data_IF_332604363891
#
_entry.id   IF_332604363891
#
_cell.length_a   1.000
_cell.length_b   1.000
_cell.length_c   1.000
_cell.angle_alpha   90.00
_cell.angle_beta   90.00
_cell.angle_gamma   90.00
#
_symmetry.space_group_name_H-M   'P 1'
#
loop_
_entity.id
_entity.type
_entity.pdbx_description
1 polymer ?
#
# COMPACT_ATOMS: atom_id res chain seq x y z
N UNK A 1 -13.30 -6.48 20.42
CA UNK A 1 -12.45 -5.60 20.32
C UNK A 1 -11.99 -6.31 18.81
N UNK A 2 -11.53 -7.23 18.61
CA UNK A 2 -10.84 -8.03 17.86
C UNK A 2 -12.28 -8.89 16.22
N UNK A 3 -13.11 -8.80 17.22
CA UNK A 3 -14.04 -9.61 16.06
C UNK A 3 -15.10 -8.05 15.43
N UNK A 4 -14.93 -7.34 15.65
CA UNK A 4 -15.66 -5.74 14.90
C UNK A 4 -14.30 -5.52 14.02
N UNK A 5 -12.75 -5.71 14.12
CA UNK A 5 -12.22 -5.22 13.33
C UNK A 5 -11.96 -6.22 12.00
N UNK A 6 -12.01 -7.46 12.05
CA UNK A 6 -12.58 -8.98 11.37
C UNK A 6 -13.24 -8.45 10.51
N UNK A 7 -14.62 -7.97 10.93
CA UNK A 7 -16.16 -7.84 10.47
C UNK A 7 -15.63 -6.90 9.40
N UNK A 8 -14.69 -5.69 9.88
CA UNK A 8 -14.57 -4.01 9.33
C UNK A 8 -13.67 -4.92 7.81
N UNK A 9 -12.31 -5.54 8.18
CA UNK A 9 -11.36 -6.11 6.88
C UNK A 9 -12.47 -6.79 6.31
N UNK A 10 -13.27 -8.42 6.34
CA UNK A 10 -13.93 -8.97 5.49
C UNK A 10 -14.96 -7.83 4.67
N UNK A 11 -15.63 -7.13 5.12
CA UNK A 11 -16.54 -6.08 4.72
C UNK A 11 -16.27 -5.45 3.87
N UNK A 12 -14.75 -4.92 3.94
CA UNK A 12 -13.96 -3.59 2.78
C UNK A 12 -13.57 -4.70 1.99
N UNK A 13 -13.10 -6.40 2.06
CA UNK A 13 -12.55 -7.38 1.23
C UNK A 13 -13.57 -7.65 0.26
N UNK A 14 -15.36 -7.57 0.68
CA UNK A 14 -16.19 -8.51 -0.28
C UNK A 14 -16.76 -7.06 -0.82
N UNK A 15 -16.54 -5.64 -0.57
CA UNK A 15 -17.00 -4.37 -1.07
C UNK A 15 -15.98 -4.91 -2.25
N UNK A 16 -14.63 -4.64 -2.32
CA UNK A 16 -13.69 -4.65 -3.49
C UNK A 16 -13.83 -5.75 -4.30
N UNK A 17 -14.23 -7.10 -3.75
CA UNK A 17 -14.39 -7.96 -4.68
C UNK A 17 -15.41 -7.93 -5.69
N UNK A 18 -16.35 -7.64 -4.64
CA UNK A 18 -17.70 -7.24 -5.21
C UNK A 18 -18.34 -5.99 -6.53
N UNK A 19 -17.00 -5.22 -6.08
CA UNK A 19 -16.92 -3.75 -7.59
C UNK A 19 -16.33 -4.81 -8.55
N UNK A 20 -15.25 -4.98 -8.38
CA UNK A 20 -14.30 -5.94 -9.32
C UNK A 20 -15.54 -6.82 -10.43
N UNK A 21 -16.00 -7.81 -9.43
CA UNK A 21 -16.96 -8.89 -9.73
C UNK A 21 -17.97 -8.14 -10.94
N UNK A 22 -18.70 -7.50 -10.45
CA UNK A 22 -19.81 -6.47 -10.88
C UNK A 22 -19.59 -5.73 -12.41
N UNK A 23 -18.62 -5.06 -12.43
CA UNK A 23 -17.53 -4.52 -13.53
C UNK A 23 -17.06 -5.45 -14.79
N UNK A 24 -16.64 -6.51 -13.78
CA UNK A 24 -15.56 -7.58 -14.64
C UNK A 24 -17.28 -8.08 -15.37
N UNK A 25 -19.02 -8.78 -15.20
CA UNK A 25 -19.35 -9.04 -15.32
C UNK A 25 -19.95 -8.41 -16.32
N UNK A 26 -19.82 -7.11 -16.35
CA UNK A 26 -20.59 -5.97 -17.12
C UNK A 26 -19.69 -5.74 -18.44
N UNK A 27 -18.35 -6.24 -18.14
CA UNK A 27 -17.58 -6.28 -19.11
C UNK A 27 -17.96 -7.38 -20.57
N UNK A 28 -17.63 -8.56 -19.82
CA UNK A 28 -18.03 -9.74 -20.18
C UNK A 28 -19.56 -9.84 -21.13
N UNK A 29 -20.48 -8.71 -20.55
CA UNK A 29 -21.80 -8.64 -21.52
C UNK A 29 -21.62 -7.72 -22.34
N UNK A 30 -20.23 -6.93 -22.45
CA UNK A 30 -20.38 -5.75 -23.52
C UNK A 30 -21.08 -4.04 -22.73
N UNK A 31 -21.61 -4.64 -21.49
CA UNK A 31 -22.21 -3.23 -20.90
C UNK A 31 -21.11 -2.08 -19.74
N UNK A 32 -20.11 -2.84 -20.18
CA UNK A 32 -18.84 -1.24 -19.65
C UNK A 32 -17.19 -1.93 -21.01
N UNK A 33 -17.03 -1.27 -20.85
CA UNK A 33 -15.69 -0.91 -22.02
C UNK A 33 -14.82 -1.46 -21.24
N UNK A 34 -13.64 -2.69 -21.87
CA UNK A 34 -12.25 -3.07 -21.10
C UNK A 34 -11.44 -2.15 -20.34
N UNK A 35 -11.82 -0.94 -20.91
CA UNK A 35 -11.06 0.33 -20.17
C UNK A 35 -11.66 0.50 -19.26
N UNK A 36 -12.67 0.60 -18.90
CA UNK A 36 -13.33 1.32 -17.27
C UNK A 36 -13.35 0.22 -16.43
N UNK A 37 -13.02 -0.96 -17.02
CA UNK A 37 -12.89 -2.45 -16.05
C UNK A 37 -11.67 -2.37 -15.96
N UNK A 38 -10.32 -1.96 -16.60
CA UNK A 38 -9.18 -2.64 -15.90
C UNK A 38 -9.23 -0.92 -15.05
N UNK A 39 -9.28 0.11 -15.39
CA UNK A 39 -9.11 1.25 -14.90
C UNK A 39 -9.59 0.96 -13.11
N UNK A 40 -10.82 0.81 -13.44
CA UNK A 40 -11.72 0.42 -11.76
C UNK A 40 -10.85 -0.47 -10.83
N UNK A 41 -10.08 -1.34 -11.75
CA UNK A 41 -9.68 -2.75 -10.67
C UNK A 41 -8.32 -1.69 -10.27
N UNK A 42 -7.37 -1.04 -11.51
CA UNK A 42 -6.08 -0.63 -10.27
C UNK A 42 -5.76 0.21 -9.73
N UNK A 43 -7.59 1.30 -9.66
CA UNK A 43 -7.67 2.21 -8.85
C UNK A 43 -8.26 1.19 -7.95
N UNK A 44 -8.84 0.72 -7.09
CA UNK A 44 -9.27 0.13 -6.26
C UNK A 44 -7.75 -0.83 -5.72
N UNK A 45 -7.19 -1.53 -6.25
CA UNK A 45 -5.45 -1.89 -6.32
C UNK A 45 -4.65 -0.85 -5.39
N UNK A 46 -4.40 0.59 -5.85
CA UNK A 46 -3.81 1.48 -5.38
C UNK A 46 -4.51 1.85 -4.24
N UNK A 47 -5.54 2.03 -4.13
CA UNK A 47 -6.51 2.39 -2.52
C UNK A 47 -6.81 1.17 -1.41
N UNK A 48 -6.15 0.12 -1.56
CA UNK A 48 -6.25 -0.72 -0.85
C UNK A 48 -4.55 -1.22 -0.45
N UNK A 49 -3.99 -0.97 -1.13
CA UNK A 49 -2.35 -0.63 -1.07
C UNK A 49 -2.27 0.20 -0.02
N UNK A 50 -2.68 1.91 -0.40
CA UNK A 50 -3.00 2.86 0.79
C UNK A 50 -3.38 2.62 1.81
N UNK A 51 -4.78 2.20 1.96
CA UNK A 51 -5.43 1.87 3.29
C UNK A 51 -4.61 0.77 4.25
N UNK A 52 -3.98 -0.61 3.36
CA UNK A 52 -3.64 -1.30 4.13
C UNK A 52 -2.23 -0.85 4.88
N UNK A 53 -1.38 0.08 3.99
CA UNK A 53 -0.37 0.66 4.39
C UNK A 53 -0.68 1.72 6.02
N UNK A 54 -1.68 2.50 5.64
CA UNK A 54 -1.89 2.94 6.61
C UNK A 54 -2.77 2.61 7.83
N UNK A 55 -2.74 1.50 7.56
CA UNK A 55 -3.14 0.79 8.82
C UNK A 55 -2.47 -0.48 9.49
N UNK A 56 -0.96 -0.30 9.13
CA UNK A 56 0.07 -1.11 9.18
C UNK A 56 0.24 -1.04 10.57
N UNK A 57 0.64 -1.87 11.84
CA UNK A 57 0.81 -1.61 13.21
C UNK A 57 2.36 -0.92 12.96
N UNK A 58 1.75 0.03 14.03
CA UNK A 58 3.53 1.34 13.78
C UNK A 58 4.12 1.04 14.84
N UNK A 59 3.73 -0.05 15.90
CA UNK A 59 4.04 -0.14 17.32
C UNK A 59 4.95 -1.37 17.39
N UNK A 60 6.21 -0.64 18.32
CA UNK A 60 6.96 -1.86 18.49
C UNK A 60 6.77 -2.94 19.21
N UNK A 61 7.45 -4.27 19.11
CA UNK A 61 7.27 -5.76 20.18
C UNK A 61 7.59 -5.13 21.29
N UNK A 62 7.15 -5.76 22.35
CA UNK A 62 7.66 -5.56 23.88
C UNK A 62 9.54 -5.97 24.39
N UNK A 63 10.34 -6.00 22.63
CA UNK A 63 11.37 -6.71 23.40
C UNK A 63 12.10 -5.24 23.58
N UNK A 64 13.02 -5.67 25.10
CA UNK A 64 14.12 -4.73 25.38
C UNK A 64 14.90 -4.13 24.45
N UNK A 65 14.59 -3.38 24.15
CA UNK A 65 15.84 -2.67 22.55
C UNK A 65 16.65 -1.27 23.72
N UNK A 66 17.40 -0.89 23.05
CA UNK A 66 17.87 0.05 23.59
C UNK A 66 17.17 1.52 22.80
N UNK A 67 16.98 2.89 23.87
CA UNK A 67 16.33 3.61 23.19
C UNK A 67 16.30 4.35 22.06
N UNK A 68 17.30 4.43 21.69
CA UNK A 68 17.76 4.94 20.25
C UNK A 68 17.80 3.50 18.83
N UNK A 69 17.21 2.46 19.45
CA UNK A 69 16.94 1.80 18.77
C UNK A 69 15.49 1.12 18.11
N UNK A 70 14.84 1.84 19.35
CA UNK A 70 13.71 2.06 19.39
C UNK A 70 13.07 2.93 18.65
N UNK A 71 13.82 3.87 18.68
CA UNK A 71 13.41 5.22 17.89
C UNK A 71 13.68 4.84 16.36
N UNK A 72 14.91 4.38 15.89
CA UNK A 72 15.34 3.95 14.61
C UNK A 72 13.98 3.01 14.00
N UNK A 73 13.33 1.80 14.89
CA UNK A 73 13.01 1.42 14.19
C UNK A 73 11.20 2.09 14.14
N UNK A 74 10.35 2.73 15.11
CA UNK A 74 9.51 3.59 14.86
C UNK A 74 9.71 4.32 13.61
N UNK A 75 10.66 4.91 13.39
CA UNK A 75 11.05 5.56 12.26
C UNK A 75 10.48 4.94 11.11
N UNK A 76 11.31 3.74 10.96
CA UNK A 76 11.39 2.81 10.01
C UNK A 76 9.96 2.29 9.59
N UNK A 77 9.13 2.01 10.40
CA UNK A 77 7.76 1.79 10.27
C UNK A 77 7.09 3.35 9.69
N UNK A 78 7.56 4.24 10.12
CA UNK A 78 6.36 5.41 9.66
C UNK A 78 6.96 5.68 8.46
N UNK A 79 8.43 5.65 8.06
CA UNK A 79 8.64 5.84 7.00
C UNK A 79 7.99 5.19 5.83
N UNK A 80 8.04 3.62 5.97
CA UNK A 80 7.86 2.63 5.37
C UNK A 80 5.90 2.83 5.32
N UNK A 81 5.07 2.66 6.45
CA UNK A 81 3.90 3.36 6.07
C UNK A 81 4.13 4.22 5.54
N UNK A 82 3.97 5.69 5.41
CA UNK A 82 3.52 6.72 4.88
C UNK A 82 4.37 6.52 3.23
N UNK A 83 5.40 6.31 3.08
CA UNK A 83 5.89 6.35 1.18
C UNK A 83 4.89 4.75 1.15
N UNK A 84 4.68 4.16 1.51
CA UNK A 84 3.73 2.97 0.48
C UNK A 84 2.21 3.55 0.87
N UNK A 85 1.67 4.12 1.40
CA UNK A 85 -0.03 4.79 1.72
C UNK A 85 -0.03 6.34 0.16
N UNK A 86 1.16 7.17 0.79
CA UNK A 86 1.33 7.56 -0.56
C UNK A 86 1.46 7.44 -1.90
N UNK A 87 2.36 6.19 -2.07
CA UNK A 87 2.19 5.53 -4.01
C UNK A 87 1.16 4.62 -4.06
N UNK A 88 0.37 4.34 -2.64
CA UNK A 88 -1.23 3.65 -3.17
C UNK A 88 -2.16 4.57 -3.59
N UNK A 89 -2.38 5.70 -3.08
CA UNK A 89 -2.82 6.58 -3.19
C UNK A 89 -2.48 7.17 -4.79
N UNK A 90 -0.77 7.75 -5.16
CA UNK A 90 -0.88 8.27 -6.07
C UNK A 90 -0.68 7.24 -7.39
N UNK A 91 -0.41 5.82 -7.29
CA UNK A 91 -1.02 4.81 -7.81
C UNK A 91 -2.41 4.86 -8.46
N UNK A 92 -3.17 5.00 -7.46
CA UNK A 92 -5.01 5.38 -7.78
C UNK A 92 -5.39 6.78 -8.55
N UNK A 93 -4.50 7.30 -8.23
CA UNK A 93 -4.34 8.70 -8.85
C UNK A 93 -4.12 8.81 -10.52
N UNK A 94 -2.94 7.81 -11.01
CA UNK A 94 -2.47 7.57 -12.05
C UNK A 94 -3.28 7.34 -13.03
N UNK A 95 -3.83 5.65 -12.33
CA UNK A 95 -5.04 5.09 -12.99
C UNK A 95 -6.34 5.35 -13.15
N UNK A 96 -6.81 6.26 -12.14
CA UNK A 96 -8.14 7.32 -12.64
C UNK A 96 -7.76 8.49 -13.70
N UNK A 97 -6.66 9.04 -13.88
CA UNK A 97 -6.55 9.87 -14.67
C UNK A 97 -5.48 10.41 -15.84
N UNK A 98 -4.78 9.30 -15.36
CA UNK A 98 -3.37 9.66 -16.43
C UNK A 98 -3.72 9.19 -17.78
N UNK A 99 -3.20 8.88 -19.00
CA UNK A 99 -3.37 8.64 -20.28
C UNK A 99 -2.77 7.15 -20.28
N UNK A 100 -3.69 5.97 -21.12
CA UNK A 100 -3.63 4.91 -21.06
C UNK A 100 -2.05 4.58 -21.26
N UNK A 101 -0.94 5.03 -22.20
CA UNK A 101 0.37 5.05 -22.95
C UNK A 101 1.18 5.43 -21.66
N UNK A 102 0.80 6.40 -20.69
CA UNK A 102 2.21 6.29 -19.33
C UNK A 102 1.47 5.80 -17.83
N UNK A 103 0.12 5.16 -17.99
CA UNK A 103 -0.46 4.85 -16.76
C UNK A 103 0.05 3.94 -16.00
N UNK A 104 0.55 2.68 -16.76
CA UNK A 104 1.22 1.55 -16.39
C UNK A 104 2.56 1.73 -15.79
N UNK A 105 3.33 2.35 -16.90
CA UNK A 105 4.71 3.15 -16.60
C UNK A 105 5.08 3.52 -15.46
N UNK A 106 4.63 4.68 -15.53
CA UNK A 106 3.95 5.73 -14.23
C UNK A 106 3.78 5.11 -13.15
N UNK A 107 2.76 4.67 -12.82
CA UNK A 107 2.05 3.54 -11.30
C UNK A 107 3.01 2.84 -11.10
N UNK A 108 3.89 2.00 -12.20
CA UNK A 108 5.03 1.15 -11.41
C UNK A 108 6.15 2.13 -10.65
N UNK A 109 6.80 2.68 -11.59
CA UNK A 109 7.77 3.54 -11.38
C UNK A 109 7.57 4.31 -9.89
N UNK A 110 6.11 4.65 -9.88
CA UNK A 110 5.92 5.20 -8.24
C UNK A 110 5.97 3.83 -7.21
N UNK A 111 5.31 2.98 -7.49
CA UNK A 111 5.31 1.60 -6.49
C UNK A 111 7.06 1.24 -6.30
N UNK A 112 7.83 1.05 -7.13
CA UNK A 112 9.16 0.88 -7.24
C UNK A 112 9.70 1.48 -6.36
N UNK A 113 9.77 3.14 -6.45
CA UNK A 113 10.38 4.04 -5.93
C UNK A 113 9.97 4.23 -4.17
N UNK A 114 9.04 3.61 -3.81
CA UNK A 114 8.18 3.68 -2.48
C UNK A 114 9.68 2.31 -1.79
N UNK A 115 8.64 1.36 -2.48
CA UNK A 115 9.51 0.33 -2.17
C UNK A 115 10.44 0.34 -1.95
N UNK A 116 11.82 0.59 -2.35
CA UNK A 116 13.06 1.04 -2.25
C UNK A 116 13.43 2.25 -1.58
N UNK A 117 12.50 3.19 -1.00
CA UNK A 117 12.65 4.09 -0.14
C UNK A 117 12.34 3.55 0.81
N UNK A 118 11.44 2.38 1.24
CA UNK A 118 11.32 2.04 2.44
C UNK A 118 12.30 0.79 2.81
N UNK A 119 12.64 -0.12 2.26
CA UNK A 119 13.71 -1.27 1.63
C UNK A 119 14.86 -0.42 2.38
N UNK A 120 15.21 0.82 1.52
CA UNK A 120 16.61 1.38 2.01
C UNK A 120 16.43 2.11 3.08
N UNK A 121 15.95 2.91 3.87
CA UNK A 121 15.95 3.32 4.81
C UNK A 121 15.45 2.45 5.88
N UNK A 122 15.11 1.26 6.18
CA UNK A 122 14.87 0.28 6.91
C UNK A 122 16.39 -0.69 7.11
N UNK A 123 16.90 -0.56 5.83
CA UNK A 123 18.75 -1.50 5.80
C UNK A 123 19.54 -0.31 6.84
N UNK A 124 18.83 0.83 6.52
CA UNK A 124 20.09 2.00 6.77
C UNK A 124 19.84 2.25 8.22
N UNK A 125 18.88 2.50 8.56
CA UNK A 125 18.31 2.09 10.29
C UNK A 125 19.03 1.17 10.61
N UNK A 126 18.83 -0.35 10.06
CA UNK A 126 19.48 -1.14 10.43
C UNK A 126 20.58 -1.44 10.48
N UNK A 127 21.68 -1.22 9.43
CA UNK A 127 23.51 -0.73 9.84
C UNK A 127 23.63 -0.11 10.82
N UNK A 128 23.01 0.98 10.65
CA UNK A 128 23.53 2.20 11.95
C UNK A 128 23.54 1.95 13.36
N UNK A 129 22.45 1.06 13.65
CA UNK A 129 22.25 0.48 15.11
C UNK A 129 23.03 -1.03 14.73
N UNK A 130 23.51 -1.41 14.08
CA UNK A 130 24.69 -2.62 14.25
C UNK A 130 26.20 -1.69 14.65
N UNK A 131 26.51 -1.12 14.27
CA UNK A 131 27.57 -0.16 14.56
C UNK A 131 27.77 0.21 15.74
N UNK A 132 26.54 0.30 15.81
CA UNK A 132 26.77 1.24 17.33
C UNK A 132 26.82 0.81 18.54
N UNK A 133 26.89 -0.88 18.55
CA UNK A 133 26.92 -2.01 19.28
C UNK A 133 28.13 -3.09 19.75
N UNK A 134 29.12 -2.56 17.76
CA UNK A 134 30.74 -3.02 17.99
C UNK A 134 31.56 -2.43 18.76
#
# INVERSE_FOLDING_TARGET
MIARRLLLALGLAALFLGVVAVVKYGESRGMVSPDIAKRTTQVLIGLGLAAYANLMPKQLSDQVRSPRAEAAAQAALRVGGWSLTLAGLAYAGLWAFAPWSIADTAATIVLAVATAVTALYAAWTFATCRIARA
#
